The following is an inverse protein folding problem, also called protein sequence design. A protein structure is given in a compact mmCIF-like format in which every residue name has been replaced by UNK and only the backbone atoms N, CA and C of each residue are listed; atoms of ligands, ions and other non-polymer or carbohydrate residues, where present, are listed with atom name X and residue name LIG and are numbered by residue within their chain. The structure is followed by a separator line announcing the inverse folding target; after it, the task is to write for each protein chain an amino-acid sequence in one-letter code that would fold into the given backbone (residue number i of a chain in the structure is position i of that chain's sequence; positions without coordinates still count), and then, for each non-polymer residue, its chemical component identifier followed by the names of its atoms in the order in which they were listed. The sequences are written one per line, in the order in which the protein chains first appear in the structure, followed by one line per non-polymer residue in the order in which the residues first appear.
data_IF_076602141628
#
_entry.id   IF_076602141628
#
_cell.length_a   1.000
_cell.length_b   1.000
_cell.length_c   1.000
_cell.angle_alpha   90.00
_cell.angle_beta   90.00
_cell.angle_gamma   90.00
#
_symmetry.space_group_name_H-M   'P 1'
#
loop_
_entity.id
_entity.type
_entity.pdbx_description
1 polymer ?
#
# COMPACT_ATOMS: atom_id res chain seq x y z
N UNK A 1 25.39 28.26 -33.61
CA UNK A 1 24.12 27.19 -32.94
C UNK A 1 25.29 25.99 -32.39
N UNK A 2 25.10 26.37 -30.90
CA UNK A 2 25.20 25.11 -29.99
C UNK A 2 24.29 24.66 -29.14
N UNK A 3 23.73 23.51 -30.37
CA UNK A 3 22.04 22.99 -29.69
C UNK A 3 22.58 21.60 -29.24
N UNK A 4 23.52 20.95 -29.77
CA UNK A 4 24.00 19.84 -29.81
C UNK A 4 24.24 18.67 -28.51
N UNK A 5 24.08 19.68 -27.53
CA UNK A 5 25.11 18.95 -26.00
C UNK A 5 24.43 18.46 -24.94
N UNK A 6 23.19 19.17 -24.54
CA UNK A 6 22.39 19.03 -23.61
C UNK A 6 21.32 18.06 -23.63
N UNK A 7 20.96 17.68 -25.10
CA UNK A 7 20.79 16.66 -25.80
C UNK A 7 20.73 14.92 -25.16
N UNK A 8 21.88 14.90 -25.24
CA UNK A 8 22.56 13.44 -25.27
C UNK A 8 22.81 13.00 -23.53
N UNK A 9 22.71 13.96 -22.56
CA UNK A 9 22.54 13.97 -21.46
C UNK A 9 21.38 13.36 -20.45
N UNK A 10 20.55 13.45 -21.56
CA UNK A 10 18.90 13.70 -20.89
C UNK A 10 18.47 12.17 -21.15
N UNK A 11 19.27 11.79 -22.67
CA UNK A 11 18.69 10.21 -22.97
C UNK A 11 19.35 9.43 -22.30
N UNK A 12 20.71 9.71 -22.21
CA UNK A 12 21.15 8.41 -21.01
C UNK A 12 20.81 8.38 -19.75
N UNK A 13 19.78 8.81 -19.42
CA UNK A 13 18.76 9.11 -17.52
C UNK A 13 17.83 7.89 -17.78
N UNK A 14 17.37 8.47 -18.79
CA UNK A 14 16.22 7.96 -19.16
C UNK A 14 15.85 6.10 -18.79
N UNK A 15 16.99 5.28 -19.25
CA UNK A 15 16.96 3.91 -19.07
C UNK A 15 17.47 3.56 -17.55
N UNK A 16 18.26 4.35 -16.54
CA UNK A 16 18.47 4.17 -15.69
C UNK A 16 16.90 4.36 -14.73
N UNK A 17 16.51 5.54 -14.63
CA UNK A 17 14.92 5.82 -14.19
C UNK A 17 13.99 4.90 -14.81
N UNK A 18 14.21 4.30 -15.87
CA UNK A 18 12.79 2.90 -16.08
C UNK A 18 13.28 1.74 -15.86
N UNK A 19 14.43 1.51 -15.27
CA UNK A 19 15.03 -0.02 -14.53
C UNK A 19 14.30 0.56 -13.25
N UNK A 20 14.84 1.39 -12.65
CA UNK A 20 14.55 1.53 -11.30
C UNK A 20 13.20 1.45 -10.53
N UNK A 21 12.23 1.89 -11.97
CA UNK A 21 10.33 1.68 -12.24
C UNK A 21 9.91 0.51 -12.54
N UNK A 22 10.77 -0.59 -13.03
CA UNK A 22 10.27 -2.26 -13.04
C UNK A 22 10.73 -2.80 -12.01
N UNK A 23 11.96 -2.52 -11.23
CA UNK A 23 12.45 -3.11 -9.67
C UNK A 23 11.31 -2.67 -8.96
N UNK A 24 10.95 -1.28 -8.64
CA UNK A 24 10.35 -0.74 -7.63
C UNK A 24 8.77 -1.51 -8.05
N UNK A 25 8.32 -1.62 -9.01
CA UNK A 25 7.03 -2.22 -9.23
C UNK A 25 7.44 -4.02 -8.89
N UNK A 26 8.20 -4.27 -9.34
CA UNK A 26 8.36 -5.76 -8.78
C UNK A 26 8.18 -6.13 -7.36
N UNK A 27 8.57 -5.14 -6.79
CA UNK A 27 9.32 -5.28 -5.15
C UNK A 27 7.45 -4.98 -4.69
N UNK A 28 6.71 -3.55 -5.47
CA UNK A 28 5.38 -3.58 -4.82
C UNK A 28 4.45 -4.59 -4.72
N UNK A 29 4.62 -5.20 -5.88
CA UNK A 29 3.12 -6.34 -6.50
C UNK A 29 3.01 -7.19 -5.49
N UNK A 30 4.31 -7.80 -4.49
CA UNK A 30 4.02 -8.97 -3.84
C UNK A 30 3.69 -8.70 -2.66
N UNK A 31 3.54 -6.83 -2.31
CA UNK A 31 3.45 -6.44 -0.54
C UNK A 31 1.83 -6.57 -1.41
N UNK A 32 1.30 -5.59 -2.40
CA UNK A 32 0.12 -5.45 -2.74
C UNK A 32 -0.59 -6.94 -2.47
N UNK A 33 -0.37 -7.88 -3.10
CA UNK A 33 -0.84 -9.57 -3.39
C UNK A 33 -0.47 -9.86 -2.30
N UNK A 34 0.04 -9.63 -1.32
CA UNK A 34 0.03 -10.07 0.16
C UNK A 34 -1.14 -9.30 1.28
N UNK A 35 -1.79 -8.42 0.84
CA UNK A 35 -2.46 -7.35 1.78
C UNK A 35 -3.72 -8.40 2.24
N UNK A 36 -4.39 -9.48 1.16
CA UNK A 36 -5.63 -10.41 1.81
C UNK A 36 -4.92 -10.64 2.95
N UNK A 37 -3.85 -11.97 2.52
CA UNK A 37 -3.53 -12.44 4.09
C UNK A 37 -3.14 -11.90 5.66
N UNK A 38 -2.92 -11.01 5.09
CA UNK A 38 -2.59 -9.70 7.13
C UNK A 38 -4.05 -9.17 7.02
N UNK A 39 -4.94 -8.89 6.27
CA UNK A 39 -6.10 -8.32 6.58
C UNK A 39 -6.93 -9.75 7.20
N UNK A 40 -6.83 -11.13 6.92
CA UNK A 40 -7.28 -12.23 7.43
C UNK A 40 -6.51 -12.44 9.20
N UNK A 41 -5.06 -12.51 8.59
CA UNK A 41 -4.60 -12.38 10.13
C UNK A 41 -5.41 -11.46 11.18
N UNK A 42 -5.25 -10.16 10.99
CA UNK A 42 -5.66 -9.27 11.96
C UNK A 42 -7.30 -9.95 12.12
N UNK A 43 -8.15 -10.16 11.26
CA UNK A 43 -9.60 -10.80 11.88
C UNK A 43 -9.81 -11.57 12.18
N UNK A 44 -8.60 -12.85 12.29
CA UNK A 44 -8.46 -13.93 12.68
C UNK A 44 -8.19 -13.61 14.47
N UNK A 45 -7.10 -12.93 15.02
CA UNK A 45 -7.15 -12.41 16.08
C UNK A 45 -8.21 -11.43 16.99
N UNK A 46 -8.94 -11.03 15.77
CA UNK A 46 -10.09 -10.36 16.53
C UNK A 46 -11.04 -11.55 17.07
N UNK A 47 -11.50 -12.37 15.95
CA UNK A 47 -12.20 -13.08 16.35
C UNK A 47 -11.97 -14.02 17.62
N UNK A 48 -10.52 -14.59 17.61
CA UNK A 48 -10.22 -15.78 18.73
C UNK A 48 -10.15 -15.00 20.27
N UNK A 49 -9.93 -13.86 19.88
CA UNK A 49 -8.88 -13.38 21.09
C UNK A 49 -9.87 -11.80 22.00
N UNK A 50 -11.04 -11.16 20.75
CA UNK A 50 -11.86 -9.85 20.90
C UNK A 50 -12.82 -9.95 21.08
N UNK A 51 -13.26 -9.11 21.31
CA UNK A 51 -14.75 -8.87 21.83
C UNK A 51 -15.26 -8.41 20.30
N UNK A 52 -16.50 -8.97 20.27
CA UNK A 52 -17.28 -8.83 18.45
C UNK A 52 -17.60 -7.13 17.98
N UNK A 53 -17.80 -6.52 19.12
CA UNK A 53 -18.33 -5.26 18.92
C UNK A 53 -17.38 -3.91 18.40
N UNK A 54 -15.73 -4.82 18.48
CA UNK A 54 -14.86 -3.87 18.06
C UNK A 54 -14.15 -4.17 16.62
N UNK A 55 -14.91 -5.39 16.01
CA UNK A 55 -15.42 -5.76 14.71
C UNK A 55 -15.34 -4.32 13.44
N UNK A 56 -16.16 -3.39 13.58
CA UNK A 56 -16.38 -2.17 12.91
C UNK A 56 -15.06 -1.44 13.40
N UNK A 57 -14.88 -0.88 14.01
CA UNK A 57 -13.45 -0.33 14.65
C UNK A 57 -12.48 -0.79 13.19
N UNK A 58 -11.90 -2.27 13.68
CA UNK A 58 -11.32 -2.42 12.86
C UNK A 58 -11.31 -2.51 11.63
N UNK A 59 -12.26 -3.25 10.95
CA UNK A 59 -12.59 -2.94 10.11
C UNK A 59 -12.50 -1.11 9.13
N UNK A 60 -13.42 -0.62 9.60
CA UNK A 60 -12.92 1.00 9.54
C UNK A 60 -11.57 1.48 9.24
N UNK A 61 -10.47 0.87 9.88
CA UNK A 61 -9.29 1.41 10.02
C UNK A 61 -8.57 0.53 8.72
N UNK A 62 -8.92 -0.36 8.67
CA UNK A 62 -8.49 -1.05 7.53
C UNK A 62 -8.82 -1.20 6.26
N UNK A 63 -10.51 -0.17 6.06
CA UNK A 63 -10.43 0.41 4.69
C UNK A 63 -10.12 1.74 4.64
N UNK A 64 -9.96 2.38 5.40
CA UNK A 64 -9.29 3.63 5.42
C UNK A 64 -7.79 3.57 5.30
N UNK A 65 -6.85 2.82 5.51
CA UNK A 65 -5.78 2.34 4.97
C UNK A 65 -5.59 2.14 3.74
N UNK A 66 -6.10 0.90 3.13
CA UNK A 66 -6.59 0.92 2.16
C UNK A 66 -6.76 1.74 1.38
N UNK A 67 -7.73 2.50 1.20
CA UNK A 67 -8.27 3.69 0.43
C UNK A 67 -7.07 4.71 0.70
N UNK A 68 -6.27 5.06 1.36
CA UNK A 68 -5.34 5.88 1.32
C UNK A 68 -3.71 5.02 0.47
N UNK A 69 -3.78 3.85 0.67
CA UNK A 69 -2.94 3.20 -0.09
C UNK A 69 -3.17 3.51 -1.75
N UNK A 70 -4.63 3.19 -2.25
CA UNK A 70 -4.82 3.28 -3.50
C UNK A 70 -4.86 4.56 -4.24
N UNK A 71 -4.66 5.95 -3.06
CA UNK A 71 -4.76 7.42 -2.83
C UNK A 71 -3.23 7.76 -3.54
N UNK A 72 -2.56 6.50 -3.57
CA UNK A 72 -0.55 6.33 -3.14
C UNK A 72 -0.44 5.68 -4.52
N UNK A 73 -1.35 5.34 -4.81
CA UNK A 73 -0.88 4.32 -6.30
C UNK A 73 -1.67 5.53 -7.62
N UNK A 74 -2.45 5.92 -7.03
CA UNK A 74 -3.00 6.73 -7.78
C UNK A 74 -1.98 8.47 -8.39
N UNK A 75 -1.06 8.32 -7.70
CA UNK A 75 -0.28 9.47 -7.34
C UNK A 75 -0.83 10.96 -7.00
N UNK A 76 -2.20 10.77 -6.29
CA UNK A 76 -2.77 11.75 -5.57
C UNK A 76 -2.17 12.37 -4.17
N UNK A 77 -1.24 12.14 -4.02
CA UNK A 77 -0.59 12.39 -2.65
C UNK A 77 0.24 11.13 -1.44
N UNK A 78 0.99 12.21 -0.55
CA UNK A 78 1.31 10.84 0.89
C UNK A 78 0.25 10.97 1.48
N UNK A 79 0.23 9.53 2.41
CA UNK A 79 -0.81 10.03 3.84
C UNK A 79 0.09 8.68 4.35
N UNK A 80 0.22 9.23 5.92
CA UNK A 80 0.15 8.54 7.08
C UNK A 80 -1.00 7.99 7.33
N UNK A 81 -0.95 6.73 7.68
CA UNK A 81 -1.85 5.54 8.07
C UNK A 81 -2.12 5.88 9.27
N UNK A 82 -3.69 5.76 9.67
CA UNK A 82 -4.38 6.01 10.74
C UNK A 82 -3.52 4.96 12.19
N UNK A 83 -3.42 4.06 11.88
CA UNK A 83 -3.39 3.36 13.09
C UNK A 83 -4.18 2.54 14.14
N UNK A 84 -4.52 1.40 14.19
CA UNK A 84 -4.84 0.68 15.27
C UNK A 84 -3.95 1.06 17.32
N UNK A 85 -4.80 1.25 17.85
CA UNK A 85 -4.25 1.75 19.46
C UNK A 85 -4.92 0.56 20.62
N UNK A 86 -3.68 0.13 21.71
CA UNK A 86 -4.58 -0.70 22.44
C UNK A 86 -5.74 -0.37 23.25
N UNK A 87 -5.95 1.13 23.19
CA UNK A 87 -7.44 2.14 23.71
C UNK A 87 -8.67 1.95 23.09
N UNK A 88 -8.61 1.53 21.73
CA UNK A 88 -9.59 1.25 20.45
C UNK A 88 -9.56 -0.15 20.45
N UNK A 89 -8.85 -0.80 20.32
CA UNK A 89 -9.04 -2.02 20.66
C UNK A 89 -8.07 -3.37 21.26
N UNK A 90 -8.48 -4.48 21.27
CA UNK A 90 -7.64 -5.64 22.24
C UNK A 90 -6.16 -5.23 21.37
N UNK A 91 -5.32 -5.68 22.91
CA UNK A 91 -4.02 -5.67 22.52
C UNK A 91 -3.24 -7.11 21.40
N UNK A 92 -4.16 -8.08 21.55
CA UNK A 92 -3.52 -9.08 20.01
C UNK A 92 -3.26 -8.49 18.71
N UNK A 93 -4.85 -7.97 18.35
CA UNK A 93 -5.27 -7.34 16.99
C UNK A 93 -4.45 -6.04 16.90
N UNK A 94 -3.93 -5.30 17.88
CA UNK A 94 -2.74 -4.05 17.66
C UNK A 94 -1.52 -5.32 17.16
N UNK A 95 -1.44 -6.06 17.73
CA UNK A 95 -0.05 -6.42 17.36
C UNK A 95 0.08 -7.15 15.86
N UNK A 96 -1.22 -8.17 15.78
CA UNK A 96 -1.64 -8.15 14.58
C UNK A 96 -1.65 -7.79 13.38
N UNK A 97 -2.03 -6.30 13.41
CA UNK A 97 -2.08 -5.22 12.47
C UNK A 97 -1.03 -4.29 12.67
N UNK A 98 -0.20 -3.88 13.50
CA UNK A 98 1.69 -3.86 12.95
C UNK A 98 2.17 -4.53 12.66
N UNK A 99 2.35 -6.22 12.81
CA UNK A 99 3.45 -6.56 12.36
C UNK A 99 2.86 -7.07 10.96
N UNK A 100 1.90 -7.31 10.47
CA UNK A 100 1.42 -8.34 9.47
C UNK A 100 1.49 -7.16 8.21
N UNK A 101 0.15 -5.93 9.03
CA UNK A 101 -0.78 -5.30 7.91
C UNK A 101 0.35 -3.65 8.02
N UNK A 102 0.32 -3.47 8.83
CA UNK A 102 0.87 -1.70 9.29
C UNK A 102 2.40 -1.61 8.69
N UNK A 103 3.26 -1.93 9.90
CA UNK A 103 4.72 -1.67 9.59
C UNK A 103 5.48 -2.52 8.46
N UNK A 104 4.80 -3.49 7.90
CA UNK A 104 5.80 -4.64 7.23
C UNK A 104 5.14 -4.70 5.46
N UNK A 105 3.90 -4.18 5.48
CA UNK A 105 3.22 -4.51 4.26
C UNK A 105 3.00 -2.65 3.59
N UNK A 106 2.02 -2.20 4.15
CA UNK A 106 1.30 -1.01 4.42
C UNK A 106 2.40 0.03 3.78
N UNK A 107 3.22 0.58 5.16
CA UNK A 107 4.34 1.40 5.00
C UNK A 107 5.23 1.28 3.65
N UNK A 108 5.58 0.32 3.43
CA UNK A 108 6.39 -0.29 2.56
C UNK A 108 5.85 -0.07 1.01
N UNK A 109 4.75 -0.81 1.04
CA UNK A 109 3.97 -0.63 -0.28
C UNK A 109 3.59 0.88 -0.61
N UNK A 110 3.03 1.93 0.38
CA UNK A 110 3.02 3.39 0.38
C UNK A 110 4.12 3.99 -0.40
N UNK A 111 5.23 3.35 0.30
CA UNK A 111 6.84 4.13 -0.16
C UNK A 111 7.07 4.11 -1.21
N UNK A 112 7.14 2.61 -2.03
CA UNK A 112 7.15 2.24 -3.07
C UNK A 112 6.50 2.76 -4.26
N UNK A 113 5.15 3.02 -3.68
CA UNK A 113 4.19 3.98 -4.71
C UNK A 113 4.68 5.22 -4.80
N UNK A 114 4.57 5.70 -3.75
CA UNK A 114 5.41 7.07 -3.78
C UNK A 114 6.37 7.27 -4.69
N UNK A 115 7.58 6.51 -4.19
CA UNK A 115 8.81 6.95 -4.84
C UNK A 115 8.50 6.59 -6.34
N UNK A 116 7.88 5.62 -7.11
CA UNK A 116 7.44 5.37 -7.90
C UNK A 116 6.70 6.69 -9.11
N UNK A 117 5.89 7.56 -7.87
CA UNK A 117 5.15 8.40 -8.70
C UNK A 117 6.04 9.89 -8.87
N UNK A 118 7.20 9.80 -7.77
CA UNK A 118 7.99 10.57 -7.96
C UNK A 118 8.80 10.65 -9.14
N UNK A 119 9.28 9.96 -9.51
CA UNK A 119 10.17 9.53 -10.59
C UNK A 119 9.26 9.36 -11.94
N UNK A 120 8.11 9.76 -12.37
CA UNK A 120 7.52 9.91 -13.08
C UNK A 120 7.48 7.99 -14.04
N UNK A 121 7.12 7.34 -12.80
CA UNK A 121 6.81 5.98 -13.68
C UNK A 121 5.85 5.78 -14.38
N UNK A 122 5.83 6.12 -15.56
CA UNK A 122 4.00 6.56 -16.09
C UNK A 122 4.10 5.09 -17.35
N UNK A 123 5.19 4.63 -17.59
CA UNK A 123 5.31 3.21 -18.15
C UNK A 123 4.93 2.30 -17.56
N UNK A 124 4.77 2.32 -16.22
CA UNK A 124 4.37 1.06 -15.51
C UNK A 124 2.92 1.12 -15.48
N UNK A 125 2.04 -0.25 -15.83
CA UNK A 125 1.12 0.08 -15.70
C UNK A 125 0.22 -0.66 -13.83
N UNK A 126 -0.12 0.39 -13.72
CA UNK A 126 -0.57 0.01 -12.09
C UNK A 126 -1.95 -0.48 -12.05
N UNK A 127 -2.84 -0.70 -13.28
CA UNK A 127 -3.95 -0.98 -13.01
C UNK A 127 -4.39 -2.20 -12.53
N UNK A 128 -2.96 -3.45 -12.47
CA UNK A 128 -3.28 -4.95 -11.58
C UNK A 128 -3.23 -4.60 -10.50
N UNK A 129 -2.46 -3.55 -9.75
CA UNK A 129 -2.31 -3.70 -8.56
C UNK A 129 -3.42 -2.66 -7.97
N UNK A 130 -4.19 -1.75 -8.70
CA UNK A 130 -5.04 -1.07 -8.32
C UNK A 130 -6.66 -2.10 -8.13
N UNK A 131 -6.74 -3.25 -9.08
CA UNK A 131 -7.36 -3.99 -8.75
C UNK A 131 -7.04 -4.70 -7.68
N UNK A 132 -6.24 -5.64 -7.45
CA UNK A 132 -6.20 -6.00 -6.34
C UNK A 132 -6.81 -5.34 -4.89
N UNK A 133 -6.00 -4.38 -5.23
CA UNK A 133 -6.54 -3.56 -3.98
C UNK A 133 -8.07 -3.27 -3.45
N UNK A 134 -8.87 -2.74 -4.78
CA UNK A 134 -10.01 -2.63 -4.96
C UNK A 134 -10.63 -3.68 -4.31
N UNK A 135 -10.61 -4.90 -5.00
CA UNK A 135 -10.84 -6.45 -3.81
C UNK A 135 -10.57 -6.61 -2.92
N UNK A 136 -9.26 -6.04 -2.14
CA UNK A 136 -9.05 -5.98 -1.18
C UNK A 136 -10.22 -5.25 0.00
N UNK A 137 -10.30 -3.59 -0.56
CA UNK A 137 -11.17 -2.60 0.02
C UNK A 137 -12.74 -3.86 0.08
N UNK A 138 -13.78 -4.52 -1.25
CA UNK A 138 -14.22 -4.80 -1.16
C UNK A 138 -14.79 -5.37 -0.07
N UNK A 139 -13.74 -6.61 0.02
CA UNK A 139 -13.82 -7.94 1.15
C UNK A 139 -13.57 -7.35 2.27
N UNK A 140 -13.39 -6.41 3.08
CA UNK A 140 -13.35 -5.23 4.49
C UNK A 140 -14.51 -5.08 4.25
N UNK A 141 -14.86 -4.34 3.67
CA UNK A 141 -16.37 -4.11 3.57
C UNK A 141 -17.63 -4.67 3.50
N UNK A 142 -17.40 -6.10 2.74
CA UNK A 142 -17.68 -7.14 3.08
C UNK A 142 -17.94 -7.72 4.66
N UNK A 143 -17.30 -7.40 5.36
CA UNK A 143 -16.64 -8.35 6.78
C UNK A 143 -17.47 -7.21 7.84
N UNK A 144 -17.69 -5.86 7.66
CA UNK A 144 -18.62 -5.21 8.66
C UNK A 144 -20.37 -5.83 8.95
#
# INVERSE_FOLDING_TARGET
MRIGLYFLSFLCLLPAALASCEDSYSNLRPIINGLRSSIDNVMDALKKVCANHLKNTVTSTLEDDLKLLGFTLQCNGWYQPNGLNSWKVCRAVVSAYDQTFFANQFTQAAAIAHDMCQNQCSTIDLTPLQNTLSEDLNYVQSLQ
#
